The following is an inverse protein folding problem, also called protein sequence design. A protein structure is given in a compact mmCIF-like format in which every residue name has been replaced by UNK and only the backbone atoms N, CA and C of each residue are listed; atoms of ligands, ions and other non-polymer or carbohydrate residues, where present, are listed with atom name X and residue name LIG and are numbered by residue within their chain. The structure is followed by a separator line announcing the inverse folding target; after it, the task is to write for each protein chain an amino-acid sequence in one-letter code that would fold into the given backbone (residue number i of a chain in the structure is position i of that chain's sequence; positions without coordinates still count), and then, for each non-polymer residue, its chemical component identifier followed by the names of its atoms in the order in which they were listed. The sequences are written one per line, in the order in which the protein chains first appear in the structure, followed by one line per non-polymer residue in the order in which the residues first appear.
data_IF_203570206773
#
_entry.id   IF_203570206773
#
_cell.length_a   1.000
_cell.length_b   1.000
_cell.length_c   1.000
_cell.angle_alpha   90.00
_cell.angle_beta   90.00
_cell.angle_gamma   90.00
#
_symmetry.space_group_name_H-M   'P 1'
#
loop_
_entity.id
_entity.type
_entity.pdbx_description
1 polymer ?
#
# COMPACT_ATOMS: atom_id res chain seq x y z
N UNK A 1 26.06 -1.31 9.72
CA UNK A 1 25.89 -0.08 9.49
C UNK A 1 24.83 0.20 8.99
N UNK A 2 24.29 1.64 9.20
CA UNK A 2 23.29 1.64 9.03
C UNK A 2 23.06 2.34 7.43
N UNK A 3 22.37 1.88 6.67
CA UNK A 3 22.20 2.17 5.27
C UNK A 3 21.11 3.27 4.95
N UNK A 4 21.94 4.31 4.18
CA UNK A 4 20.99 5.58 4.02
C UNK A 4 20.56 5.69 2.65
N UNK A 5 20.00 5.96 2.35
CA UNK A 5 19.42 6.05 0.51
C UNK A 5 18.92 7.56 0.06
N UNK A 6 19.35 8.09 -0.68
CA UNK A 6 19.49 9.33 -1.23
C UNK A 6 17.38 9.20 -1.82
N UNK A 7 16.86 10.05 -1.27
CA UNK A 7 15.46 10.76 -1.96
C UNK A 7 15.47 11.81 -1.93
N UNK A 8 14.15 12.21 -2.84
CA UNK A 8 13.67 13.43 -3.25
C UNK A 8 11.83 13.28 -2.70
N UNK A 9 11.79 13.82 -1.57
CA UNK A 9 10.12 14.50 -1.27
C UNK A 9 9.93 15.22 -1.81
N UNK A 10 8.48 15.13 -2.44
CA UNK A 10 7.51 15.90 -3.01
C UNK A 10 6.67 16.59 -1.86
N UNK A 11 6.75 18.10 -1.66
CA UNK A 11 5.88 18.06 -0.37
C UNK A 11 4.32 18.79 -0.96
N UNK A 12 3.09 18.58 -0.57
CA UNK A 12 2.07 18.78 -0.78
C UNK A 12 2.01 20.22 -1.48
N UNK A 13 2.64 21.71 -1.22
CA UNK A 13 2.76 22.46 -1.90
C UNK A 13 3.67 22.20 -3.41
N UNK A 14 4.08 21.28 -3.65
CA UNK A 14 5.22 21.30 -4.88
C UNK A 14 6.13 21.12 -4.79
N UNK A 15 6.96 21.84 -3.53
CA UNK A 15 8.33 21.73 -3.06
C UNK A 15 8.90 20.57 -3.33
N UNK A 16 9.96 20.41 -3.81
CA UNK A 16 10.67 18.90 -3.95
C UNK A 16 12.25 19.40 -2.62
N UNK A 17 12.62 18.33 -2.10
CA UNK A 17 13.55 18.30 -0.95
C UNK A 17 14.31 17.15 -1.31
N UNK A 18 15.67 17.51 -1.40
CA UNK A 18 16.66 16.20 -1.41
C UNK A 18 16.87 15.79 0.11
N UNK A 19 17.39 14.60 0.20
CA UNK A 19 18.03 14.22 1.25
C UNK A 19 17.83 12.85 1.77
N UNK A 20 18.12 12.03 2.64
CA UNK A 20 18.87 10.99 3.19
C UNK A 20 17.79 10.08 4.35
N UNK A 21 17.21 8.86 3.87
CA UNK A 21 16.27 8.19 4.75
C UNK A 21 16.76 7.21 5.10
N UNK A 22 16.97 6.85 6.30
CA UNK A 22 17.22 5.64 6.83
C UNK A 22 16.86 4.15 6.29
N UNK A 23 17.79 3.09 5.96
CA UNK A 23 16.84 2.40 5.88
C UNK A 23 15.97 1.68 7.18
N UNK A 24 14.59 1.06 6.80
CA UNK A 24 13.64 0.82 7.80
C UNK A 24 13.17 1.82 7.81
N UNK A 25 12.68 2.87 7.49
CA UNK A 25 12.27 4.19 8.30
C UNK A 25 10.89 3.83 7.98
N UNK A 26 10.54 3.06 6.87
CA UNK A 26 8.76 2.65 6.65
C UNK A 26 8.24 1.70 7.72
N UNK A 27 9.45 0.60 8.38
CA UNK A 27 8.91 -0.06 9.60
C UNK A 27 8.61 0.86 11.14
N UNK A 28 9.29 1.74 10.92
CA UNK A 28 9.43 2.50 12.45
C UNK A 28 8.06 3.47 12.64
N UNK A 29 7.58 2.50 14.00
CA UNK A 29 6.34 3.80 14.51
C UNK A 29 5.08 3.13 13.75
N UNK A 30 5.26 2.40 13.50
CA UNK A 30 3.72 1.68 12.84
C UNK A 30 2.56 1.13 13.78
N UNK A 31 2.22 1.11 14.69
CA UNK A 31 1.54 1.01 15.50
C UNK A 31 0.30 1.80 15.49
N UNK A 32 -0.65 1.64 14.82
CA UNK A 32 -1.79 2.26 14.06
C UNK A 32 -2.32 3.32 14.91
N UNK A 33 -1.74 3.80 15.42
CA UNK A 33 -1.99 5.77 16.11
C UNK A 33 -1.93 6.54 14.54
N UNK A 34 -3.26 7.16 14.19
CA UNK A 34 -3.75 7.80 13.33
C UNK A 34 -2.38 8.83 13.19
N UNK A 35 -1.73 9.30 14.44
CA UNK A 35 -0.73 10.24 14.25
C UNK A 35 1.09 10.15 13.96
N UNK A 36 1.55 9.23 13.80
CA UNK A 36 2.82 8.60 13.64
C UNK A 36 3.11 8.09 12.86
N UNK A 37 2.57 8.36 11.42
CA UNK A 37 3.19 8.51 10.06
C UNK A 37 4.10 9.64 9.88
N UNK A 38 5.15 9.22 10.20
CA UNK A 38 6.11 10.28 10.07
C UNK A 38 7.24 10.10 9.68
N UNK A 39 8.28 10.59 9.01
CA UNK A 39 9.73 10.19 8.69
C UNK A 39 10.36 10.91 8.87
N UNK A 40 11.64 10.84 8.81
CA UNK A 40 13.16 11.78 9.42
C UNK A 40 13.79 11.92 7.97
N UNK A 41 14.71 13.04 7.18
CA UNK A 41 15.22 13.37 6.58
C UNK A 41 16.73 14.06 7.00
N UNK A 42 17.77 13.40 6.96
CA UNK A 42 19.17 14.00 6.94
C UNK A 42 19.47 14.58 5.59
N UNK A 43 20.36 16.05 5.76
CA UNK A 43 21.02 16.52 5.27
C UNK A 43 22.04 15.31 3.69
N UNK A 44 22.64 14.90 5.14
CA UNK A 44 23.78 13.99 4.61
C UNK A 44 23.68 12.38 5.80
N UNK A 45 24.33 11.41 5.24
CA UNK A 45 23.80 10.20 6.33
C UNK A 45 24.24 10.49 7.79
N UNK A 46 25.69 11.38 8.31
CA UNK A 46 26.08 11.62 8.91
C UNK A 46 25.89 12.65 9.78
N UNK A 47 24.63 13.58 9.20
CA UNK A 47 24.29 14.14 10.14
C UNK A 47 23.47 13.91 11.41
N UNK A 48 23.99 14.62 12.10
CA UNK A 48 22.73 14.61 13.54
C UNK A 48 21.29 15.26 13.86
N UNK A 49 21.61 16.41 12.87
CA UNK A 49 20.07 16.71 12.71
C UNK A 49 19.21 16.43 11.58
N UNK A 50 17.76 16.13 11.79
CA UNK A 50 16.90 15.78 11.00
C UNK A 50 15.53 16.68 11.10
N UNK A 51 15.05 16.66 9.81
CA UNK A 51 14.01 17.24 9.55
C UNK A 51 12.33 16.41 9.61
N UNK A 52 11.74 16.26 10.69
CA UNK A 52 10.31 15.36 9.85
C UNK A 52 9.17 15.65 9.65
N UNK A 53 9.00 14.78 8.46
CA UNK A 53 7.54 15.12 8.00
C UNK A 53 6.09 13.94 8.42
N UNK A 54 5.36 14.12 8.11
CA UNK A 54 4.37 13.63 8.41
C UNK A 54 4.01 13.04 6.50
N UNK A 55 2.87 12.06 6.76
CA UNK A 55 2.56 11.90 5.43
C UNK A 55 1.03 12.83 5.12
N UNK A 56 0.70 13.56 5.93
CA UNK A 56 -0.29 14.95 5.38
C UNK A 56 0.33 15.93 4.87
N UNK A 57 1.97 15.86 4.97
CA UNK A 57 2.32 17.03 4.71
C UNK A 57 3.13 16.68 3.01
N UNK A 58 3.22 15.49 2.74
CA UNK A 58 4.11 15.20 1.59
C UNK A 58 2.79 14.33 0.90
N UNK A 59 3.06 14.91 -0.22
CA UNK A 59 2.89 14.09 -1.87
C UNK A 59 3.06 12.60 -2.02
N UNK A 60 4.53 12.36 -2.17
CA UNK A 60 5.44 10.87 -2.29
C UNK A 60 6.71 11.21 -2.09
N UNK A 61 7.77 10.27 -2.00
CA UNK A 61 9.09 9.93 -2.17
C UNK A 61 9.85 9.23 -3.23
N UNK A 62 10.66 9.47 -3.89
CA UNK A 62 11.26 9.08 -4.87
C UNK A 62 13.03 8.70 -4.43
N UNK A 63 13.27 7.24 -4.27
CA UNK A 63 14.78 6.97 -4.41
C UNK A 63 14.51 7.50 -5.61
N UNK A 64 16.55 8.49 -5.38
CA UNK A 64 17.04 8.98 -6.36
C UNK A 64 18.09 7.74 -6.97
N UNK A 65 18.42 6.71 -6.59
CA UNK A 65 18.87 5.55 -7.42
C UNK A 65 18.37 4.41 -7.48
N UNK A 66 18.50 3.90 -9.07
CA UNK A 66 18.14 2.70 -9.19
C UNK A 66 18.69 1.68 -8.93
N UNK A 67 18.02 0.18 -8.74
CA UNK A 67 19.11 -0.81 -8.41
C UNK A 67 18.77 -2.11 -9.61
N UNK A 68 19.53 -3.22 -9.61
CA UNK A 68 19.54 -4.34 -9.74
C UNK A 68 18.00 -5.52 -9.86
N UNK A 69 17.28 -5.03 -8.41
CA UNK A 69 16.39 -5.15 -7.37
C UNK A 69 15.21 -4.03 -8.41
N UNK A 70 15.61 -2.91 -8.38
CA UNK A 70 14.71 -2.26 -8.58
C UNK A 70 14.55 -1.26 -9.75
N UNK A 71 14.84 -1.89 -11.23
CA UNK A 71 15.00 -0.61 -12.16
C UNK A 71 14.06 0.39 -12.78
N UNK A 72 12.75 0.16 -12.14
CA UNK A 72 12.22 1.48 -11.70
C UNK A 72 11.92 2.70 -10.92
N UNK A 73 13.44 1.84 -9.98
CA UNK A 73 13.38 2.50 -8.75
C UNK A 73 12.16 2.65 -7.87
N UNK A 74 12.53 3.32 -6.64
CA UNK A 74 11.19 3.07 -5.50
C UNK A 74 10.54 4.23 -5.53
N UNK A 75 9.31 4.00 -5.75
CA UNK A 75 8.35 5.24 -5.22
C UNK A 75 7.28 4.68 -4.34
N UNK A 76 7.30 5.77 -3.50
CA UNK A 76 6.38 6.16 -2.46
C UNK A 76 5.31 7.06 -2.22
N UNK A 77 3.92 6.61 -2.24
CA UNK A 77 2.99 7.17 -2.37
C UNK A 77 2.42 7.83 -1.10
N UNK A 78 1.93 9.45 -0.47
CA UNK A 78 1.03 9.20 0.36
C UNK A 78 -0.56 9.37 0.28
N UNK A 79 -1.09 8.02 0.84
CA UNK A 79 -2.40 8.07 -0.03
C UNK A 79 -3.29 7.93 1.66
N UNK A 80 -4.73 8.23 1.34
CA UNK A 80 -5.71 7.76 2.23
C UNK A 80 -5.93 6.33 1.78
N UNK A 81 -6.15 5.26 3.03
CA UNK A 81 -6.52 3.76 3.07
C UNK A 81 -7.65 3.83 4.02
N UNK A 82 -8.77 2.58 3.21
CA UNK A 82 -9.90 2.44 3.90
C UNK A 82 -9.27 1.31 4.78
N UNK A 83 -9.45 2.15 5.95
CA UNK A 83 -9.34 1.14 6.93
C UNK A 83 -10.42 0.19 7.43
N UNK A 84 -10.75 -1.24 7.89
CA UNK A 84 -12.21 -2.16 8.06
C UNK A 84 -12.38 -1.20 9.92
N UNK A 85 -14.01 -1.33 9.96
CA UNK A 85 -14.17 -1.05 11.32
C UNK A 85 -15.24 -1.73 11.61
N UNK A 86 -15.58 -1.33 12.91
CA UNK A 86 -16.81 -2.47 13.26
C UNK A 86 -18.31 -1.76 12.81
N UNK A 87 -19.01 -2.46 13.03
CA UNK A 87 -20.73 -2.43 12.24
C UNK A 87 -20.28 -1.71 10.39
N UNK A 88 -19.44 -2.86 9.80
CA UNK A 88 -19.63 -2.61 8.25
C UNK A 88 -18.85 -0.74 7.88
N UNK A 89 -18.13 -0.06 8.80
CA UNK A 89 -17.78 0.65 8.65
C UNK A 89 -16.14 1.00 8.01
N UNK A 90 -15.61 1.84 7.82
CA UNK A 90 -13.97 2.39 7.57
C UNK A 90 -13.82 3.36 7.85
N UNK A 91 -12.40 3.45 8.30
CA UNK A 91 -11.69 4.67 9.04
C UNK A 91 -10.82 4.84 7.65
N UNK A 92 -10.36 5.52 7.58
CA UNK A 92 -9.45 7.21 6.77
C UNK A 92 -8.33 7.49 7.63
N UNK A 93 -7.01 6.43 7.15
CA UNK A 93 -5.93 6.47 7.37
C UNK A 93 -5.22 7.00 6.12
N UNK A 94 -4.15 7.81 6.91
CA UNK A 94 -3.25 8.27 5.34
C UNK A 94 -2.00 7.70 6.00
N UNK A 95 -1.62 7.76 4.92
CA UNK A 95 0.01 6.35 4.95
C UNK A 95 1.16 6.67 3.77
N UNK A 96 2.07 6.49 3.85
CA UNK A 96 2.98 6.21 2.88
C UNK A 96 3.10 4.86 2.52
N UNK A 97 2.89 4.02 1.27
CA UNK A 97 2.42 3.35 0.09
C UNK A 97 3.85 2.86 -0.33
N UNK A 98 4.41 1.83 -0.89
CA UNK A 98 5.16 1.42 -1.92
C UNK A 98 4.39 0.93 -2.78
N UNK A 99 4.67 2.03 -4.10
CA UNK A 99 4.71 1.39 -5.67
C UNK A 99 4.76 0.29 -5.65
N UNK A 100 3.66 -0.68 -6.30
CA UNK A 100 3.88 -2.32 -6.60
C UNK A 100 3.58 -2.54 -8.59
N UNK A 101 2.90 -2.32 -8.88
CA UNK A 101 2.40 -2.58 -9.76
C UNK A 101 1.51 -1.54 -10.71
N UNK A 102 1.41 -1.01 -11.75
CA UNK A 102 0.65 0.12 -12.40
C UNK A 102 0.06 -0.67 -13.59
N UNK A 103 -1.59 -1.14 -13.37
CA UNK A 103 -2.24 -1.46 -14.49
C UNK A 103 -3.15 -0.03 -15.37
N UNK A 104 -3.75 -0.49 -15.87
CA UNK A 104 -4.58 0.29 -17.08
C UNK A 104 -5.62 0.92 -16.11
N UNK A 105 -6.12 0.18 -14.88
CA UNK A 105 -7.51 0.93 -14.09
C UNK A 105 -7.37 0.25 -12.88
N UNK A 106 -6.06 0.00 -12.51
CA UNK A 106 -5.55 -0.04 -11.15
C UNK A 106 -4.54 -0.10 -10.55
N UNK A 107 -3.88 0.51 -9.83
CA UNK A 107 -2.63 0.57 -9.51
C UNK A 107 -2.14 -0.66 -7.51
N UNK A 108 -1.48 -1.20 -7.46
CA UNK A 108 -0.94 -2.13 -6.91
C UNK A 108 -0.13 -1.59 -5.37
N UNK A 109 -0.23 -1.43 -4.08
CA UNK A 109 0.84 -0.91 -3.20
C UNK A 109 1.17 -2.05 -2.39
N UNK A 110 2.14 -1.63 -1.50
CA UNK A 110 2.29 -2.47 -0.07
C UNK A 110 3.03 -1.85 0.80
N UNK A 111 2.88 -2.14 2.07
CA UNK A 111 3.20 -1.62 3.40
C UNK A 111 3.83 -2.02 4.01
N UNK A 112 4.53 -1.84 5.47
CA UNK A 112 4.36 -2.73 6.10
C UNK A 112 3.70 -2.08 8.05
N UNK A 113 3.28 -3.07 8.43
CA UNK A 113 2.56 -2.52 9.99
C UNK A 113 3.10 -3.89 10.62
N UNK A 114 3.61 -3.23 12.21
CA UNK A 114 3.19 -3.81 13.61
C UNK A 114 2.16 -4.48 13.87
N UNK A 115 2.15 -5.38 13.82
CA UNK A 115 0.83 -6.12 14.36
C UNK A 115 1.44 -7.21 15.89
N UNK A 116 0.43 -7.89 16.58
CA UNK A 116 0.82 -9.01 17.18
C UNK A 116 0.40 -10.23 16.94
N UNK A 117 1.31 -11.66 16.68
CA UNK A 117 0.63 -12.68 16.56
C UNK A 117 0.72 -13.33 17.90
N UNK A 118 -0.31 -14.33 18.09
CA UNK A 118 -0.29 -15.22 19.10
C UNK A 118 0.38 -16.32 19.48
N UNK A 119 1.36 -17.00 19.69
CA UNK A 119 1.68 -18.34 19.17
C UNK A 119 1.63 -19.28 20.70
N UNK A 120 0.91 -20.44 20.75
CA UNK A 120 0.73 -20.40 22.06
C UNK A 120 0.15 -19.66 22.79
N UNK A 121 0.35 -19.11 24.11
CA UNK A 121 0.50 -18.38 25.21
C UNK A 121 1.08 -17.12 25.36
N UNK A 122 1.91 -17.11 24.13
CA UNK A 122 2.93 -15.68 23.81
C UNK A 122 1.98 -14.75 23.05
N UNK A 123 2.22 -13.83 23.42
CA UNK A 123 2.42 -12.74 22.13
C UNK A 123 3.23 -12.20 21.46
N UNK A 124 3.56 -12.19 20.49
CA UNK A 124 4.69 -11.86 19.78
C UNK A 124 4.83 -10.67 18.93
N UNK A 125 5.13 -9.66 19.01
CA UNK A 125 5.21 -8.32 17.80
C UNK A 125 5.86 -9.09 16.83
N UNK A 126 5.22 -8.85 15.52
CA UNK A 126 5.76 -8.98 14.15
C UNK A 126 5.06 -7.70 13.34
N UNK A 127 6.48 -7.10 12.44
CA UNK A 127 6.35 -6.77 11.49
C UNK A 127 5.45 -7.60 10.18
N UNK A 128 4.84 -6.93 10.04
CA UNK A 128 3.57 -7.88 8.53
C UNK A 128 3.53 -6.85 7.27
N UNK A 129 3.84 -7.35 6.10
CA UNK A 129 3.71 -6.79 4.50
C UNK A 129 2.47 -6.85 4.45
N UNK A 130 2.08 -5.73 4.47
CA UNK A 130 0.37 -5.94 3.70
C UNK A 130 0.20 -5.25 2.83
N UNK A 131 -0.71 -5.34 1.58
CA UNK A 131 -1.10 -5.28 0.47
C UNK A 131 -2.60 -3.95 0.47
N UNK A 132 -2.47 -3.56 -0.88
CA UNK A 132 -3.50 -2.58 -0.85
C UNK A 132 -3.57 -2.49 -2.51
N UNK A 133 -5.07 -1.91 -2.70
CA UNK A 133 -4.97 -1.31 -4.07
C UNK A 133 -6.22 -0.07 -4.19
N UNK A 134 -5.07 0.71 -5.30
CA UNK A 134 -5.87 2.01 -5.73
C UNK A 134 -7.09 1.96 -7.29
N UNK A 135 -8.11 1.97 -7.15
CA UNK A 135 -8.78 1.87 -8.35
C UNK A 135 -8.64 2.96 -8.85
N UNK A 136 -8.36 3.54 -10.19
CA UNK A 136 -8.28 4.83 -11.18
C UNK A 136 -9.60 5.52 -10.71
N UNK A 137 -10.61 4.74 -11.28
CA UNK A 137 -11.99 5.41 -11.15
C UNK A 137 -12.47 6.16 -9.18
N UNK A 138 -11.94 5.42 -8.72
CA UNK A 138 -12.08 5.67 -7.17
C UNK A 138 -10.61 6.42 -6.72
N UNK A 139 -9.97 7.06 -6.69
CA UNK A 139 -8.54 7.54 -6.86
C UNK A 139 -8.15 7.99 -5.61
N UNK A 140 -9.26 8.54 -4.79
CA UNK A 140 -9.20 9.12 -3.48
C UNK A 140 -9.09 8.05 -1.99
N UNK A 141 -8.78 6.21 -2.82
CA UNK A 141 -8.84 5.35 -1.79
C UNK A 141 -7.68 4.06 -1.92
N UNK A 142 -7.00 3.76 -1.09
CA UNK A 142 -6.18 2.29 -1.07
C UNK A 142 -7.16 1.54 -0.28
N UNK A 143 -7.45 0.27 -0.75
CA UNK A 143 -8.19 -0.77 -0.12
C UNK A 143 -7.34 -1.96 0.04
N UNK A 144 -7.32 -2.75 1.23
CA UNK A 144 -6.79 -3.27 1.39
C UNK A 144 -6.97 -5.11 0.93
N UNK A 145 -5.76 -5.48 -0.12
CA UNK A 145 -6.51 -6.94 -1.00
C UNK A 145 -7.44 -7.67 -0.23
N UNK A 146 -6.75 -8.13 0.50
CA UNK A 146 -7.68 -9.02 1.63
C UNK A 146 -9.28 -8.56 1.78
N UNK A 147 -9.56 -7.21 1.37
CA UNK A 147 -11.11 -6.82 1.54
C UNK A 147 -11.97 -7.56 -0.12
N UNK A 148 -11.40 -7.55 -0.94
CA UNK A 148 -11.66 -7.86 -2.13
C UNK A 148 -12.52 -9.38 -2.06
N UNK A 149 -12.09 -10.17 -1.02
CA UNK A 149 -12.51 -11.87 -0.98
C UNK A 149 -13.32 -12.09 0.46
N UNK A 150 -12.58 -10.78 1.28
CA UNK A 150 -13.20 -11.70 3.01
C UNK A 150 -13.93 -11.03 3.56
N UNK A 151 -14.22 -9.95 2.23
CA UNK A 151 -15.38 -8.73 3.61
C UNK A 151 -16.45 -8.00 2.29
N UNK A 152 -17.39 -8.20 2.96
CA UNK A 152 -18.43 -7.38 2.41
C UNK A 152 -18.70 -5.87 2.10
N UNK A 153 -17.34 -5.41 2.92
CA UNK A 153 -17.21 -4.15 3.19
C UNK A 153 -17.15 -3.16 1.53
N UNK A 154 -16.49 -3.76 0.54
CA UNK A 154 -16.46 -3.81 -0.80
C UNK A 154 -17.32 -3.88 -1.58
N UNK A 155 -18.80 -3.77 -1.22
CA UNK A 155 -19.84 -3.40 -1.61
C UNK A 155 -20.58 -2.29 -2.06
N UNK A 156 -19.69 -1.72 -0.33
CA UNK A 156 -20.31 -0.20 -0.29
C UNK A 156 -19.34 0.60 -1.24
N UNK A 157 -18.17 0.32 -1.37
CA UNK A 157 -17.20 1.11 -2.65
C UNK A 157 -17.47 0.66 -3.97
N UNK A 158 -17.43 -0.41 -3.95
CA UNK A 158 -17.62 -0.97 -5.32
C UNK A 158 -18.70 -2.13 -5.76
N UNK A 159 -19.71 -1.90 -5.76
CA UNK A 159 -21.00 -2.65 -5.69
C UNK A 159 -20.39 -3.55 -6.99
N UNK A 160 -20.86 -5.16 -6.63
CA UNK A 160 -20.80 -6.15 -7.03
C UNK A 160 -19.03 -6.64 -7.14
N UNK A 161 -18.11 -6.15 -6.99
CA UNK A 161 -16.51 -6.30 -7.10
C UNK A 161 -16.58 -7.63 -6.00
N UNK A 162 -17.11 -7.73 -4.78
CA UNK A 162 -17.00 -8.81 -3.91
C UNK A 162 -17.76 -10.00 -4.58
N UNK A 163 -18.25 -10.04 -5.04
CA UNK A 163 -18.90 -11.23 -5.38
C UNK A 163 -18.35 -11.65 -7.15
N UNK A 164 -17.97 -10.45 -7.74
CA UNK A 164 -17.31 -10.68 -9.20
C UNK A 164 -15.82 -11.48 -8.47
N UNK A 165 -15.25 -10.86 -7.40
CA UNK A 165 -13.80 -12.04 -6.89
C UNK A 165 -13.83 -13.05 -6.65
N UNK A 166 -14.99 -12.95 -5.96
CA UNK A 166 -15.73 -14.95 -5.42
C UNK A 166 -15.69 -15.65 -6.79
N UNK A 167 -16.23 -15.10 -8.03
CA UNK A 167 -16.24 -16.13 -9.07
C UNK A 167 -15.22 -15.97 -9.62
N UNK A 168 -14.01 -15.32 -9.79
CA UNK A 168 -13.07 -14.90 -10.61
C UNK A 168 -12.26 -16.23 -10.00
N UNK A 169 -12.19 -16.58 -8.73
CA UNK A 169 -11.46 -18.08 -7.52
C UNK A 169 -12.37 -18.89 -8.48
N UNK A 170 -13.44 -19.49 -8.74
CA UNK A 170 -14.28 -20.88 -9.12
C UNK A 170 -14.02 -21.16 -10.13
N UNK A 171 -14.08 -22.75 -10.16
CA UNK A 171 -13.53 -23.60 -11.36
C UNK A 171 -12.52 -23.87 -11.58
N UNK A 172 -12.07 -24.72 -13.61
CA UNK A 172 -10.79 -25.10 -13.04
C UNK A 172 -9.69 -23.60 -13.42
N UNK A 173 -10.60 -22.69 -14.39
CA UNK A 173 -9.33 -21.73 -14.45
C UNK A 173 -9.00 -21.01 -12.95
N UNK A 174 -10.08 -21.03 -12.01
CA UNK A 174 -10.26 -20.21 -10.90
C UNK A 174 -8.74 -21.48 -10.04
N UNK A 175 -8.46 -22.33 -9.84
CA UNK A 175 -7.68 -23.33 -9.41
C UNK A 175 -6.08 -22.43 -9.76
N UNK A 176 -5.83 -21.99 -11.06
CA UNK A 176 -4.64 -21.72 -11.84
C UNK A 176 -4.63 -20.06 -10.95
N UNK A 177 -5.61 -19.53 -11.25
CA UNK A 177 -5.73 -17.94 -10.63
C UNK A 177 -5.38 -17.70 -9.29
N UNK A 178 -5.63 -19.06 -8.80
CA UNK A 178 -5.41 -18.82 -6.71
C UNK A 178 -4.00 -19.03 -6.07
N UNK A 179 -3.21 -20.11 -7.17
CA UNK A 179 -2.21 -19.96 -7.79
C UNK A 179 -1.55 -19.26 -7.38
N UNK A 180 -1.74 -18.58 -8.68
CA UNK A 180 -1.15 -16.90 -9.06
C UNK A 180 -0.83 -15.79 -8.43
N UNK A 181 -2.22 -15.82 -7.28
CA UNK A 181 -2.34 -14.86 -6.85
C UNK A 181 -1.77 -15.12 -5.47
N UNK A 182 -1.01 -16.49 -4.89
CA UNK A 182 -0.48 -16.72 -3.96
C UNK A 182 1.38 -15.84 -4.23
N UNK A 183 1.41 -15.91 -5.51
CA UNK A 183 2.99 -15.10 -5.75
C UNK A 183 3.17 -13.97 -6.17
N UNK A 184 2.17 -13.35 -6.67
CA UNK A 184 1.60 -11.44 -6.57
C UNK A 184 0.32 -11.26 -6.18
N UNK A 185 0.23 -9.75 -6.79
CA UNK A 185 -0.44 -8.97 -7.02
C UNK A 185 -1.26 -8.74 -8.47
N UNK A 186 -0.28 -8.98 -9.28
CA UNK A 186 -0.94 -8.85 -10.55
C UNK A 186 -2.44 -9.48 -11.11
N UNK A 187 -2.79 -10.34 -10.59
CA UNK A 187 -4.05 -10.75 -10.62
C UNK A 187 -5.31 -9.77 -10.35
N UNK A 188 -5.22 -8.53 -9.41
CA UNK A 188 -5.66 -8.14 -9.07
C UNK A 188 -6.12 -7.08 -10.64
N UNK A 189 -5.10 -6.88 -11.15
CA UNK A 189 -5.06 -5.75 -12.49
C UNK A 189 -6.19 -6.35 -13.36
N UNK A 190 -5.85 -8.13 -13.51
CA UNK A 190 -6.66 -8.40 -14.30
C UNK A 190 -7.55 -9.21 -13.95
N UNK A 191 -8.29 -9.40 -12.89
CA UNK A 191 -9.74 -9.62 -12.72
C UNK A 191 -10.44 -8.14 -12.77
N UNK A 192 -9.86 -6.71 -11.99
CA UNK A 192 -10.67 -5.63 -12.29
C UNK A 192 -10.79 -4.71 -13.53
N UNK A 193 -9.54 -5.15 -14.46
CA UNK A 193 -10.38 -4.78 -16.01
C UNK A 193 -11.09 -5.47 -16.55
N UNK A 194 -11.65 -7.03 -16.47
CA UNK A 194 -12.67 -7.71 -16.65
C UNK A 194 -13.96 -7.45 -15.41
N UNK A 195 -13.67 -7.14 -14.34
CA UNK A 195 -15.06 -6.36 -13.93
C UNK A 195 -15.75 -5.06 -14.68
N UNK A 196 -14.88 -4.28 -14.95
CA UNK A 196 -14.61 -2.84 -15.71
C UNK A 196 -15.36 -3.22 -16.99
N UNK A 197 -15.12 -4.38 -17.95
CA UNK A 197 -15.42 -4.78 -19.18
C UNK A 197 -17.36 -5.32 -18.42
N UNK A 198 -17.11 -6.10 -17.79
CA UNK A 198 -18.60 -6.67 -17.72
C UNK A 198 -19.75 -5.36 -17.12
N UNK A 199 -19.01 -4.70 -16.82
CA UNK A 199 -19.98 -3.63 -16.05
C UNK A 199 -20.60 -2.65 -17.61
N UNK A 200 -19.56 -2.82 -17.98
CA UNK A 200 -19.69 -1.89 -19.52
C UNK A 200 -20.99 -2.39 -20.73
N UNK A 201 -21.06 -4.09 -20.24
CA UNK A 201 -22.21 -4.59 -21.38
C UNK A 201 -23.43 -4.52 -20.78
N UNK A 202 -23.56 -4.41 -19.69
CA UNK A 202 -25.01 -4.28 -18.65
C UNK A 202 -25.53 -2.78 -18.51
#
# INVERSE_FOLDING_TARGET
DQEFRRVIVTLKSGEKVEGYLKSGWHADGALLKKENYSFKITKTPDDKESVKYTADEVTCIDYAEKTEENPDGIHWDALDIASPSIGNRYNTIRRLVCLDKVGKNATTYWWKIWTTERVGNINRRILKTVHGVRFHDDPDKVVYTYMLVNTMLMDKLHPGLHEFCKKWFKGPEGKVRKKEAKEDDAWILDMYDAYLEQQAVQ
#
